data_IF_838573730306
#
_entry.id   IF_838573730306
#
_cell.length_a   1.000
_cell.length_b   1.000
_cell.length_c   1.000
_cell.angle_alpha   90.00
_cell.angle_beta   90.00
_cell.angle_gamma   90.00
#
_symmetry.space_group_name_H-M   'P 1'
#
loop_
_entity.id
_entity.type
_entity.pdbx_description
1 polymer ?
#
# COMPACT_ATOMS: atom_id res chain seq x y z
N UNK A 1 8.14 -1.35 28.16
CA UNK A 1 8.71 -0.33 28.34
C UNK A 1 8.65 0.49 26.80
N UNK A 2 8.31 1.13 26.31
CA UNK A 2 7.92 2.23 25.36
C UNK A 2 8.73 2.84 25.70
N UNK A 3 10.13 3.08 24.83
CA UNK A 3 10.88 3.90 24.89
C UNK A 3 10.89 4.56 23.77
N UNK A 4 10.35 5.99 23.51
CA UNK A 4 10.44 6.48 22.65
C UNK A 4 9.80 7.39 21.77
N UNK A 5 8.92 6.72 21.91
CA UNK A 5 7.34 7.70 20.85
C UNK A 5 6.75 8.54 22.28
N UNK A 6 6.26 9.61 22.14
CA UNK A 6 5.70 10.10 22.82
C UNK A 6 4.05 9.98 23.09
N UNK A 7 3.17 10.42 23.83
CA UNK A 7 2.50 9.33 24.28
C UNK A 7 0.83 9.48 23.30
N UNK A 8 1.29 10.61 22.45
CA UNK A 8 0.07 10.89 21.89
C UNK A 8 0.66 10.69 20.12
N UNK A 9 1.16 9.72 19.64
CA UNK A 9 1.43 9.90 18.19
C UNK A 9 0.71 8.93 17.12
N UNK A 10 0.03 8.04 18.46
CA UNK A 10 -1.09 7.39 17.64
C UNK A 10 -2.21 7.91 17.73
N UNK A 11 -3.12 8.89 18.72
CA UNK A 11 -4.08 10.14 18.65
C UNK A 11 -3.81 11.31 17.78
N UNK A 12 -2.34 11.52 17.57
CA UNK A 12 -2.43 12.61 16.19
C UNK A 12 -2.20 12.16 14.73
N UNK A 13 -1.45 10.73 14.66
CA UNK A 13 -1.41 10.56 13.33
C UNK A 13 -3.03 9.87 12.89
N UNK A 14 -4.15 9.33 14.06
CA UNK A 14 -5.10 8.94 13.63
C UNK A 14 -6.52 11.16 13.63
N UNK A 15 -5.63 11.85 14.04
CA UNK A 15 -6.40 12.89 13.88
C UNK A 15 -6.20 13.00 12.31
N UNK A 16 -5.03 13.05 11.27
CA UNK A 16 -4.14 13.13 10.40
C UNK A 16 -4.81 12.37 9.31
N UNK A 17 -5.79 11.12 9.66
CA UNK A 17 -5.99 9.86 8.98
C UNK A 17 -5.27 9.24 9.07
N UNK A 18 -4.15 9.16 9.45
CA UNK A 18 -2.72 7.89 9.35
C UNK A 18 -3.47 6.94 9.97
N UNK A 19 -3.12 5.37 9.75
CA UNK A 19 -3.31 4.48 10.78
C UNK A 19 -1.96 3.89 11.29
N UNK A 20 -1.86 4.17 12.16
CA UNK A 20 -0.22 3.44 12.86
C UNK A 20 -0.44 2.24 14.03
N UNK A 21 0.07 1.17 13.27
CA UNK A 21 -0.15 0.16 14.12
C UNK A 21 1.60 -0.38 14.61
N UNK A 22 1.64 -0.26 15.99
CA UNK A 22 3.22 -0.93 16.71
C UNK A 22 3.41 -1.89 16.50
N UNK A 23 4.81 -2.56 16.16
CA UNK A 23 5.12 -3.94 16.84
C UNK A 23 6.38 -3.93 17.49
N UNK A 24 5.99 -4.87 18.24
CA UNK A 24 7.42 -5.07 19.07
C UNK A 24 8.46 -5.47 18.37
N UNK A 25 9.52 -5.12 17.91
CA UNK A 25 10.86 -5.36 17.44
C UNK A 25 11.78 -6.54 17.98
N UNK A 26 11.32 -7.72 18.04
CA UNK A 26 12.55 -8.85 18.74
C UNK A 26 13.58 -8.24 18.76
N UNK A 27 14.40 -8.85 19.72
CA UNK A 27 15.92 -8.37 20.62
C UNK A 27 16.62 -8.90 19.79
N UNK A 28 16.47 -10.15 18.84
CA UNK A 28 17.45 -10.79 18.10
C UNK A 28 17.64 -9.69 16.41
N UNK A 29 16.44 -8.83 16.60
CA UNK A 29 17.42 -7.74 15.39
C UNK A 29 18.00 -6.94 15.69
N UNK A 30 18.56 -6.62 17.04
CA UNK A 30 19.77 -6.09 17.45
C UNK A 30 21.01 -6.68 18.04
N UNK A 31 21.08 -8.16 17.35
CA UNK A 31 22.19 -8.62 17.41
C UNK A 31 23.71 -7.93 16.45
N UNK A 32 24.23 -7.52 17.07
CA UNK A 32 25.32 -6.92 16.23
C UNK A 32 26.27 -7.72 15.37
N UNK A 33 25.85 -8.80 15.02
CA UNK A 33 26.18 -9.31 13.80
C UNK A 33 25.46 -9.21 13.05
N UNK A 34 24.20 -9.20 13.18
CA UNK A 34 23.04 -8.52 12.18
C UNK A 34 23.25 -7.48 11.56
N UNK A 35 23.58 -6.44 12.45
CA UNK A 35 23.66 -5.73 11.94
C UNK A 35 24.52 -5.04 11.21
N UNK A 36 26.06 -5.64 11.24
CA UNK A 36 27.63 -5.98 10.67
C UNK A 36 27.44 -6.41 9.61
N UNK A 37 26.68 -7.39 9.44
CA UNK A 37 26.25 -7.77 8.01
C UNK A 37 25.16 -7.36 6.95
N UNK A 38 24.73 -6.12 7.37
CA UNK A 38 23.66 -5.11 7.17
C UNK A 38 22.57 -6.40 6.56
N UNK A 39 22.09 -7.43 7.61
CA UNK A 39 21.02 -7.76 7.52
C UNK A 39 19.47 -7.24 7.75
N UNK A 40 19.68 -6.52 8.77
CA UNK A 40 18.21 -5.54 9.57
C UNK A 40 18.43 -3.88 8.72
N UNK A 41 17.53 -3.97 7.93
CA UNK A 41 16.77 -2.65 6.93
C UNK A 41 15.44 -2.66 7.22
N UNK A 42 15.19 -1.61 8.10
CA UNK A 42 14.02 -0.86 8.32
C UNK A 42 13.14 0.04 7.37
N UNK A 43 12.34 -0.03 6.39
CA UNK A 43 11.37 0.87 6.13
C UNK A 43 10.23 0.76 5.47
N UNK A 44 9.33 1.01 6.17
CA UNK A 44 7.75 1.04 6.03
C UNK A 44 7.02 2.30 5.97
N UNK A 45 6.61 3.01 5.05
CA UNK A 45 6.14 3.97 4.61
C UNK A 45 5.90 3.76 3.02
N UNK A 46 4.90 3.46 2.63
CA UNK A 46 4.09 3.61 1.72
C UNK A 46 3.26 4.77 1.10
N UNK A 47 3.37 5.75 0.28
CA UNK A 47 2.93 6.65 -0.10
C UNK A 47 1.81 6.55 -1.04
N UNK A 48 0.76 7.39 -0.84
CA UNK A 48 0.37 7.12 -2.18
C UNK A 48 -0.65 9.02 -2.17
N UNK A 49 -0.06 9.40 -3.34
CA UNK A 49 -0.73 10.90 -3.92
C UNK A 49 -1.75 10.54 -4.85
N UNK A 50 -3.38 11.63 -4.37
CA UNK A 50 -4.25 11.55 -5.63
C UNK A 50 -4.62 13.24 -5.37
N UNK A 51 -5.02 13.19 -6.42
CA UNK A 51 -5.76 14.01 -7.07
C UNK A 51 -7.27 14.64 -7.24
N UNK A 52 -7.99 14.79 -6.72
CA UNK A 52 -9.62 14.83 -6.64
C UNK A 52 -9.88 15.51 -8.09
N UNK A 53 -10.64 15.63 -8.76
CA UNK A 53 -11.08 15.78 -10.11
C UNK A 53 -13.04 16.12 -10.21
N UNK A 54 -13.50 17.54 -9.95
CA UNK A 54 -14.93 17.72 -9.61
C UNK A 54 -15.08 18.13 -11.68
N UNK A 55 -16.18 17.90 -11.27
CA UNK A 55 -17.30 18.02 -12.42
C UNK A 55 -17.84 19.05 -12.82
N UNK A 56 -17.94 19.81 -14.15
CA UNK A 56 -18.28 21.17 -14.39
C UNK A 56 -19.62 21.45 -14.73
N UNK A 57 -20.47 22.22 -14.80
CA UNK A 57 -21.71 22.98 -15.45
C UNK A 57 -22.71 21.39 -14.92
N UNK A 58 -23.02 20.82 -15.72
CA UNK A 58 -24.33 20.04 -15.90
C UNK A 58 -23.68 18.77 -15.02
N UNK A 59 -22.55 18.44 -15.18
CA UNK A 59 -21.72 17.42 -13.73
C UNK A 59 -20.76 17.80 -13.28
N UNK A 60 -21.43 18.87 -12.30
CA UNK A 60 -21.06 19.56 -10.82
C UNK A 60 -20.95 18.45 -9.56
N UNK A 61 -22.09 17.41 -9.68
CA UNK A 61 -22.19 16.71 -8.54
C UNK A 61 -21.66 15.49 -8.60
N UNK A 62 -20.30 15.69 -10.03
CA UNK A 62 -19.58 14.39 -9.82
C UNK A 62 -18.24 14.74 -9.74
N UNK A 63 -17.24 13.50 -9.21
CA UNK A 63 -15.99 13.65 -8.75
C UNK A 63 -15.27 12.55 -9.30
N UNK A 64 -14.03 12.65 -10.20
CA UNK A 64 -13.01 11.65 -10.87
C UNK A 64 -12.03 11.14 -9.97
N UNK A 65 -10.71 10.62 -9.19
CA UNK A 65 -9.98 10.50 -8.38
C UNK A 65 -8.73 10.02 -9.45
N UNK A 66 -7.70 11.10 -9.49
CA UNK A 66 -6.23 10.73 -10.29
C UNK A 66 -5.51 10.19 -9.68
N UNK A 67 -5.33 9.00 -9.83
CA UNK A 67 -3.66 8.51 -8.56
C UNK A 67 -2.12 8.91 -9.58
N UNK A 68 -1.72 10.14 -8.62
CA UNK A 68 -0.66 10.95 -9.27
C UNK A 68 1.07 10.78 -8.51
N UNK A 69 1.16 9.75 -7.59
CA UNK A 69 2.28 8.88 -6.86
C UNK A 69 1.72 7.74 -6.40
N UNK A 70 3.10 6.79 -6.35
CA UNK A 70 2.80 5.95 -4.98
C UNK A 70 4.63 5.85 -5.28
N UNK A 71 4.83 5.79 -4.08
CA UNK A 71 6.25 5.40 -3.36
C UNK A 71 6.25 4.16 -2.46
N UNK A 72 7.10 3.38 -2.76
CA UNK A 72 7.04 1.79 -1.55
C UNK A 72 8.55 2.06 -1.53
N UNK A 73 9.08 1.52 -0.48
CA UNK A 73 10.65 1.19 -0.04
C UNK A 73 11.01 0.11 0.43
N UNK A 74 11.23 -1.01 -0.50
CA UNK A 74 10.99 -1.95 0.02
C UNK A 74 12.72 -2.86 -0.38
N UNK A 75 13.16 -3.02 0.89
CA UNK A 75 14.47 -3.62 0.37
C UNK A 75 14.46 -4.99 0.98
N UNK A 76 14.79 -5.63 -0.05
CA UNK A 76 14.77 -7.62 0.32
C UNK A 76 15.79 -8.05 -0.49
N UNK A 77 16.64 -8.88 0.19
CA UNK A 77 17.65 -9.69 -0.69
C UNK A 77 18.62 -8.86 -1.17
N UNK A 78 19.22 -7.38 -0.81
CA UNK A 78 19.88 -6.89 -1.69
C UNK A 78 21.37 -7.20 -1.28
N UNK A 79 21.49 -7.51 0.46
CA UNK A 79 22.69 -7.83 0.49
C UNK A 79 22.93 -9.57 0.40
N UNK A 80 23.87 -9.95 -0.50
CA UNK A 80 24.99 -11.16 -1.08
C UNK A 80 23.89 -11.95 -2.32
N UNK A 81 22.92 -11.16 -2.95
CA UNK A 81 22.29 -11.53 -4.18
C UNK A 81 23.71 -11.61 -5.09
N UNK A 82 24.72 -11.40 -5.28
CA UNK A 82 25.50 -11.28 -6.44
C UNK A 82 26.90 -11.97 -5.92
N UNK A 83 26.97 -12.93 -5.11
CA UNK A 83 27.42 -14.14 -4.31
C UNK A 83 27.08 -15.01 -4.40
N UNK A 84 25.13 -15.09 -4.52
CA UNK A 84 24.65 -16.64 -4.51
C UNK A 84 24.67 -16.91 -5.69
N UNK A 85 24.33 -16.05 -6.64
CA UNK A 85 24.05 -16.47 -7.83
C UNK A 85 24.52 -17.54 -8.83
N UNK A 86 24.22 -18.64 -9.38
CA UNK A 86 24.79 -19.81 -10.20
C UNK A 86 25.62 -19.67 -11.33
N UNK A 87 26.43 -19.55 -12.39
CA UNK A 87 26.12 -19.66 -13.51
C UNK A 87 25.11 -19.46 -14.55
N UNK A 88 24.69 -19.00 -15.71
CA UNK A 88 23.30 -19.40 -16.04
C UNK A 88 22.06 -19.16 -15.36
N UNK A 89 22.56 -18.95 -14.14
CA UNK A 89 20.99 -18.64 -13.77
C UNK A 89 20.62 -17.14 -13.53
N UNK A 90 19.40 -16.89 -13.44
CA UNK A 90 18.43 -15.67 -12.96
C UNK A 90 17.65 -15.46 -11.81
N UNK A 91 18.18 -14.33 -10.88
CA UNK A 91 17.01 -13.88 -9.74
C UNK A 91 16.86 -12.24 -9.89
N UNK A 92 15.40 -12.21 -9.59
CA UNK A 92 14.86 -10.88 -9.49
C UNK A 92 15.18 -10.44 -8.17
N UNK A 93 15.61 -9.58 -7.52
CA UNK A 93 15.65 -8.75 -6.29
C UNK A 93 15.51 -7.40 -6.35
N UNK A 94 15.00 -6.93 -4.64
CA UNK A 94 14.90 -5.21 -4.64
C UNK A 94 15.87 -5.06 -4.21
N UNK A 95 16.75 -3.95 -4.92
CA UNK A 95 17.89 -3.11 -4.48
C UNK A 95 17.32 -1.80 -4.34
N UNK A 96 17.76 -0.94 -3.05
CA UNK A 96 17.33 0.50 -2.89
C UNK A 96 15.98 1.02 -3.72
N UNK A 97 14.61 0.07 -3.41
CA UNK A 97 13.72 0.28 -3.55
C UNK A 97 13.19 0.28 -5.82
N UNK A 98 14.30 -0.59 -5.82
CA UNK A 98 14.00 -0.87 -7.59
C UNK A 98 13.87 -2.13 -7.34
N UNK A 99 12.90 -3.21 -8.00
CA UNK A 99 13.20 -4.49 -9.13
C UNK A 99 14.06 -4.54 -10.03
N UNK A 100 15.23 -5.48 -9.63
CA UNK A 100 16.07 -5.33 -10.68
C UNK A 100 16.82 -7.07 -10.79
N UNK A 101 16.63 -7.41 -11.86
CA UNK A 101 16.78 -8.80 -12.61
C UNK A 101 18.31 -8.99 -12.60
N UNK A 102 18.73 -9.87 -12.00
CA UNK A 102 20.63 -10.36 -12.01
C UNK A 102 20.04 -11.20 -13.08
N UNK A 103 21.51 -11.26 -13.91
CA UNK A 103 21.41 -12.62 -14.69
C UNK A 103 23.13 -12.71 -15.21
N UNK A 104 23.44 -14.11 -14.50
CA UNK A 104 24.82 -14.63 -14.54
C UNK A 104 25.15 -14.78 -16.01
N UNK A 105 26.23 -14.76 -17.03
CA UNK A 105 26.21 -15.33 -18.11
C UNK A 105 27.38 -16.46 -17.70
N UNK A 106 27.81 -17.45 -18.87
CA UNK A 106 28.32 -18.55 -18.97
C UNK A 106 30.23 -18.33 -18.68
N UNK A 107 30.87 -17.40 -18.46
CA UNK A 107 31.73 -16.18 -18.62
C UNK A 107 31.32 -15.52 -16.61
N UNK A 108 30.56 -15.23 -16.03
CA UNK A 108 30.17 -15.32 -14.81
C UNK A 108 30.50 -13.97 -14.88
N UNK A 109 29.81 -13.16 -16.02
CA UNK A 109 29.47 -11.51 -16.22
C UNK A 109 28.21 -11.59 -15.17
N UNK A 110 28.08 -10.88 -14.34
CA UNK A 110 26.90 -10.45 -13.82
C UNK A 110 25.96 -9.32 -15.08
N UNK A 111 24.98 -9.45 -15.36
CA UNK A 111 24.19 -8.22 -16.02
C UNK A 111 22.68 -8.13 -14.79
N UNK A 112 22.82 -6.70 -14.95
CA UNK A 112 21.51 -6.01 -13.98
C UNK A 112 21.00 -5.31 -14.68
N UNK A 113 19.34 -5.40 -14.80
CA UNK A 113 18.31 -5.19 -15.34
C UNK A 113 17.11 -4.66 -14.76
N UNK A 114 16.84 -3.20 -14.79
CA UNK A 114 15.91 -2.46 -13.56
C UNK A 114 14.49 -2.95 -14.35
N UNK A 115 13.76 -3.44 -13.91
CA UNK A 115 12.58 -3.55 -14.36
C UNK A 115 11.42 -2.36 -13.86
N UNK A 116 12.02 -1.87 -12.74
CA UNK A 116 10.48 -0.52 -12.22
C UNK A 116 11.47 0.72 -12.48
N UNK A 117 11.08 0.89 -13.75
CA UNK A 117 11.36 2.33 -14.44
C UNK A 117 10.50 3.79 -13.98
N UNK A 118 9.28 3.15 -13.99
CA UNK A 118 8.18 4.14 -13.25
C UNK A 118 7.49 3.49 -12.18
N UNK A 119 7.58 4.68 -11.03
CA UNK A 119 6.38 4.43 -9.94
C UNK A 119 5.23 3.74 -10.59
N UNK A 120 4.90 3.91 -11.45
CA UNK A 120 3.86 3.05 -11.93
C UNK A 120 3.39 1.77 -11.98
N UNK A 121 5.18 1.02 -12.33
CA UNK A 121 5.55 -0.28 -12.43
C UNK A 121 4.95 -0.75 -11.07
N UNK A 122 5.18 -0.72 -10.05
CA UNK A 122 4.82 -0.92 -8.54
C UNK A 122 3.60 -1.22 -8.11
N UNK A 123 2.86 -0.63 -9.40
CA UNK A 123 1.56 -1.01 -8.98
C UNK A 123 0.39 -1.69 -9.49
N UNK A 124 0.31 -3.33 -9.64
CA UNK A 124 -0.25 -4.18 -10.05
C UNK A 124 -2.09 -4.03 -10.09
N UNK A 125 -2.69 -3.33 -9.08
CA UNK A 125 -4.30 -3.28 -8.72
C UNK A 125 -4.45 -1.75 -8.12
N UNK A 126 -5.41 -0.92 -8.08
CA UNK A 126 -5.88 -0.01 -7.15
C UNK A 126 -6.98 -0.14 -7.46
N UNK A 127 -8.43 0.68 -6.63
CA UNK A 127 -9.26 0.75 -6.14
C UNK A 127 -9.89 2.12 -5.27
N UNK A 128 -10.98 2.53 -5.89
CA UNK A 128 -11.64 4.13 -5.36
C UNK A 128 -13.09 3.23 -4.78
N UNK A 129 -12.89 3.64 -3.65
CA UNK A 129 -14.56 3.92 -3.05
C UNK A 129 -14.92 5.31 -2.53
N UNK A 130 -15.84 6.11 -2.82
CA UNK A 130 -16.30 7.45 -3.44
C UNK A 130 -17.20 7.68 -2.11
N UNK A 131 -17.16 6.90 -1.00
CA UNK A 131 -17.89 7.11 0.18
C UNK A 131 -17.58 5.98 1.13
N UNK A 132 -16.26 6.15 1.73
CA UNK A 132 -15.93 5.02 2.64
C UNK A 132 -16.88 5.04 4.08
N UNK A 133 -17.04 5.97 3.93
CA UNK A 133 -18.09 6.06 5.24
C UNK A 133 -19.84 5.66 5.31
N UNK A 134 -20.13 4.73 4.21
CA UNK A 134 -20.88 4.58 3.94
C UNK A 134 -21.58 3.07 4.86
N UNK A 135 -20.42 2.40 5.19
CA UNK A 135 -21.03 0.80 5.43
C UNK A 135 -20.00 0.73 6.64
N UNK A 136 -20.52 0.61 7.93
CA UNK A 136 -19.89 0.06 9.07
C UNK A 136 -19.62 -1.07 9.34
N UNK A 137 -18.29 -1.48 9.62
CA UNK A 137 -18.11 -2.80 9.68
C UNK A 137 -18.73 -3.36 11.12
N UNK A 138 -19.30 -4.49 10.56
CA UNK A 138 -19.95 -5.23 12.15
C UNK A 138 -19.58 -6.84 12.45
N UNK A 139 -18.78 -6.77 13.08
CA UNK A 139 -18.88 -8.36 13.44
C UNK A 139 -19.93 -8.90 14.71
N UNK A 140 -20.04 -10.14 14.24
CA UNK A 140 -21.55 -10.98 14.25
C UNK A 140 -20.52 -12.32 15.92
N UNK A 141 -20.38 -11.53 16.89
CA UNK A 141 -19.64 -12.32 18.35
C UNK A 141 -20.79 -13.63 19.08
N UNK A 142 -20.44 -14.42 18.79
CA UNK A 142 -21.44 -15.30 19.86
C UNK A 142 -21.03 -15.22 21.17
N UNK A 143 -21.97 -15.19 22.25
CA UNK A 143 -21.51 -14.40 23.73
C UNK A 143 -21.10 -16.15 24.18
N UNK A 144 -20.63 -16.45 24.71
CA UNK A 144 -20.12 -17.70 25.15
C UNK A 144 -20.97 -18.36 26.30
N UNK A 145 -21.69 -16.86 27.04
CA UNK A 145 -22.40 -17.48 28.24
C UNK A 145 -23.64 -17.64 27.84
N UNK A 146 -23.86 -16.84 27.60
CA UNK A 146 -25.80 -16.81 26.88
C UNK A 146 -25.88 -17.53 25.31
N UNK A 147 -25.44 -17.77 24.80
CA UNK A 147 -25.61 -18.78 23.19
C UNK A 147 -25.98 -17.59 22.44
N UNK A 148 -26.12 -16.49 22.96
CA UNK A 148 -26.76 -15.00 21.49
C UNK A 148 -25.87 -14.79 20.87
N UNK A 149 -26.02 -14.07 19.47
CA UNK A 149 -25.32 -13.48 19.08
C UNK A 149 -25.12 -11.73 18.83
N UNK A 150 -24.47 -10.92 19.56
CA UNK A 150 -24.42 -9.59 19.30
C UNK A 150 -23.31 -9.15 18.18
N UNK A 151 -24.09 -7.95 18.14
CA UNK A 151 -23.82 -7.21 16.36
C UNK A 151 -22.79 -6.20 17.46
N UNK A 152 -21.40 -5.61 17.17
CA UNK A 152 -20.52 -5.44 17.59
C UNK A 152 -19.73 -4.48 16.46
N UNK A 153 -20.26 -2.80 16.34
CA UNK A 153 -19.14 -2.24 15.58
C UNK A 153 -17.80 -2.30 16.06
N UNK A 154 -16.71 -2.23 14.72
CA UNK A 154 -14.85 -2.53 14.95
C UNK A 154 -14.73 -1.17 15.04
N UNK A 155 -15.66 0.29 15.15
CA UNK A 155 -15.04 1.32 14.69
C UNK A 155 -14.65 1.62 13.39
N UNK A 156 -14.54 0.70 12.48
CA UNK A 156 -13.54 0.66 10.68
C UNK A 156 -15.02 0.84 9.92
N UNK A 157 -14.95 0.73 8.51
CA UNK A 157 -16.03 0.60 7.81
C UNK A 157 -15.79 -0.11 6.50
N UNK A 158 -16.32 -1.19 5.97
CA UNK A 158 -16.18 -1.54 5.04
C UNK A 158 -15.96 -0.97 3.63
N UNK A 159 -14.57 -1.40 3.20
CA UNK A 159 -14.17 -0.68 1.89
C UNK A 159 -14.85 -1.45 0.75
N UNK A 160 -15.75 -0.15 -0.07
CA UNK A 160 -16.81 -0.64 -0.99
C UNK A 160 -15.80 -0.34 -2.23
N UNK A 161 -15.45 -1.27 -3.27
CA UNK A 161 -14.99 -1.04 -4.40
C UNK A 161 -15.97 -0.74 -5.51
N UNK A 162 -15.97 0.30 -5.62
CA UNK A 162 -17.11 1.39 -6.84
C UNK A 162 -16.48 1.47 -8.14
N UNK A 163 -15.04 1.84 -7.95
CA UNK A 163 -14.33 1.79 -9.36
C UNK A 163 -12.75 1.01 -8.92
N UNK A 164 -12.06 0.38 -10.14
CA UNK A 164 -11.28 -0.19 -10.04
C UNK A 164 -10.22 -0.28 -11.25
N UNK A 165 -9.01 -0.45 -11.47
CA UNK A 165 -7.86 -0.68 -12.81
C UNK A 165 -6.68 -1.29 -12.07
N UNK A 166 -6.60 -2.30 -12.74
CA UNK A 166 -5.22 -3.62 -12.81
C UNK A 166 -4.77 -3.93 -13.85
N UNK A 167 -3.57 -4.27 -13.63
CA UNK A 167 -2.87 -5.32 -14.36
C UNK A 167 -3.13 -6.29 -15.16
N UNK A 168 -3.29 -6.50 -16.56
CA UNK A 168 -3.15 -8.39 -16.68
C UNK A 168 -1.57 -8.90 -17.41
N UNK A 169 -2.14 -10.25 -17.40
CA UNK A 169 -0.59 -10.70 -18.62
C UNK A 169 -0.55 -10.01 -19.55
N UNK A 170 -1.68 -10.05 -20.21
CA UNK A 170 -1.99 -9.53 -21.49
C UNK A 170 -1.88 -7.80 -21.62
N UNK A 171 -2.30 -7.47 -21.05
CA UNK A 171 -2.21 -5.97 -20.89
C UNK A 171 -2.16 -5.35 -19.80
N UNK A 172 -0.83 -4.40 -19.63
CA UNK A 172 0.39 -3.87 -18.52
C UNK A 172 -0.37 -2.50 -17.98
N UNK A 173 -1.29 -2.31 -19.27
CA UNK A 173 -1.23 -0.80 -19.14
C UNK A 173 -2.21 -0.71 -17.87
N UNK A 174 -2.21 0.77 -16.93
CA UNK A 174 -2.78 0.97 -15.66
C UNK A 174 -3.48 2.33 -16.18
N UNK A 175 -5.48 2.43 -15.45
CA UNK A 175 -5.30 3.50 -15.89
C UNK A 175 -5.21 4.56 -14.78
N UNK A 176 -4.41 5.92 -14.52
CA UNK A 176 -4.35 6.11 -13.32
C UNK A 176 -5.31 7.27 -12.85
N UNK A 177 -6.78 7.64 -13.64
CA UNK A 177 -8.17 8.44 -13.52
C UNK A 177 -9.07 7.56 -13.43
N UNK A 178 -9.79 7.35 -12.54
CA UNK A 178 -11.30 7.13 -12.33
C UNK A 178 -11.94 7.47 -13.53
N UNK A 179 -13.35 6.38 -13.96
CA UNK A 179 -15.10 7.81 -14.49
C UNK A 179 -14.88 8.79 -13.50
N UNK A 180 -15.56 9.33 -13.98
CA UNK A 180 -16.02 11.23 -13.33
C UNK A 180 -17.67 9.88 -13.05
N UNK A 181 -17.74 9.80 -11.42
CA UNK A 181 -18.74 8.95 -10.77
C UNK A 181 -19.65 10.59 -9.79
N UNK A 182 -20.97 9.72 -9.99
CA UNK A 182 -22.03 10.76 -9.72
C UNK A 182 -22.37 10.49 -8.13
N UNK A 183 -22.09 11.97 -7.10
CA UNK A 183 -22.06 11.73 -5.83
C UNK A 183 -23.30 12.73 -4.96
N UNK A 184 -24.14 12.33 -4.24
CA UNK A 184 -24.61 13.37 -3.37
C UNK A 184 -23.93 14.97 -2.65
N UNK A 185 -24.30 15.82 -2.97
CA UNK A 185 -23.42 16.90 -2.50
C UNK A 185 -23.08 17.43 -1.08
N UNK A 186 -22.19 17.39 -0.75
CA UNK A 186 -21.48 17.31 0.86
C UNK A 186 -20.32 16.77 0.97
N UNK A 187 -20.11 17.14 2.05
CA UNK A 187 -18.50 16.82 2.24
C UNK A 187 -18.45 14.79 2.87
N UNK A 188 -17.63 14.36 2.30
CA UNK A 188 -17.38 12.85 2.61
C UNK A 188 -15.79 12.26 2.36
N UNK A 189 -15.94 11.54 2.77
CA UNK A 189 -14.40 10.96 2.56
C UNK A 189 -14.76 9.48 1.53
N UNK A 190 -13.27 9.90 0.59
CA UNK A 190 -12.78 8.91 -0.40
C UNK A 190 -11.81 8.02 -0.04
N UNK A 191 -11.95 6.79 0.23
CA UNK A 191 -10.82 5.64 0.00
C UNK A 191 -10.30 5.54 -1.20
N UNK A 192 -8.70 5.50 -1.45
CA UNK A 192 -7.90 4.57 -2.34
C UNK A 192 -7.41 3.76 -1.48
N UNK A 193 -7.24 2.48 -2.19
CA UNK A 193 -6.88 1.54 -1.99
C UNK A 193 -5.68 0.94 -3.22
N UNK A 194 -4.62 1.37 -2.85
CA UNK A 194 -3.34 0.33 -4.36
C UNK A 194 -2.44 -0.84 -3.18
N UNK A 195 -2.50 -1.86 -4.67
CA UNK A 195 -2.15 -2.86 -4.40
C UNK A 195 -0.98 -2.97 -5.60
N UNK A 196 0.14 -3.37 -4.32
CA UNK A 196 1.52 -3.64 -5.06
C UNK A 196 1.64 -4.74 -5.88
N UNK A 197 2.82 -5.19 -6.60
CA UNK A 197 3.62 -5.93 -7.30
C UNK A 197 3.92 -6.84 -6.31
N UNK A 198 4.27 -7.27 -5.07
CA UNK A 198 4.38 -8.01 -4.19
C UNK A 198 3.30 -8.42 -3.21
N UNK A 199 1.43 -7.60 -3.36
CA UNK A 199 0.49 -7.91 -3.22
C UNK A 199 0.40 -7.50 -1.51
N UNK A 200 1.33 -6.25 -1.39
CA UNK A 200 0.62 -5.67 -0.26
C UNK A 200 -0.28 -4.58 -0.24
N UNK A 201 -1.36 -4.29 0.23
CA UNK A 201 -2.47 -3.68 0.02
C UNK A 201 -1.49 -1.69 0.54
N UNK A 202 -2.19 -0.56 0.47
CA UNK A 202 -1.78 0.25 1.12
C UNK A 202 -3.48 1.16 0.83
N UNK A 203 -3.80 1.98 1.83
CA UNK A 203 -4.97 2.46 1.90
C UNK A 203 -4.83 3.93 2.21
N UNK A 204 -5.24 5.14 1.57
CA UNK A 204 -5.67 6.69 1.83
C UNK A 204 -7.05 7.14 1.59
N UNK A 205 -7.00 7.82 2.62
CA UNK A 205 -8.48 8.21 2.74
C UNK A 205 -8.32 10.00 2.56
N UNK A 206 -9.12 10.68 1.47
CA UNK A 206 -9.31 11.40 1.29
C UNK A 206 -10.52 12.49 1.65
N UNK A 207 -10.95 13.66 2.02
CA UNK A 207 -11.70 14.32 2.88
C UNK A 207 -11.80 15.01 1.50
N UNK A 208 -13.34 15.08 0.97
CA UNK A 208 -13.69 15.92 0.12
C UNK A 208 -15.00 16.45 0.01
N UNK A 209 -15.39 17.74 -0.67
CA UNK A 209 -16.84 18.33 -0.41
C UNK A 209 -16.98 18.36 -2.18
N UNK A 210 -18.23 18.14 -2.60
CA UNK A 210 -18.84 17.73 -3.59
C UNK A 210 -20.09 19.19 -3.76
#
# INVERSE_FOLDING_TARGET
FEMGLFPNIQEDAKSKGIDLAMKYIPAEVFDRRAVEKNQVVFHDVSFIEVRPHFGKGKKKNRIAIELTDFSVFYSQDAADADTSLKKKKSKVIVDKGQVVKIAMDKDGIIRREVLTKKWTDWIDYWSVDFNFESKREILRIKNPENNETEEVWTGDYVFENEWQSFRTKKDRSLKLKSALTECVPGRRKIAVKVVDIFGNDTMKIIEVTI
#
